data_IF_794095119752
#
_entry.id   IF_794095119752
#
_cell.length_a   1.000
_cell.length_b   1.000
_cell.length_c   1.000
_cell.angle_alpha   90.00
_cell.angle_beta   90.00
_cell.angle_gamma   90.00
#
_symmetry.space_group_name_H-M   'P 1'
#
loop_
_entity.id
_entity.type
_entity.pdbx_description
1 polymer ?
#
# COMPACT_ATOMS: atom_id res chain seq x y z
N UNK A 1 -6.91 -10.13 -18.79
CA UNK A 1 -7.02 -9.65 -17.17
C UNK A 1 -5.41 -9.88 -16.45
N UNK A 2 -4.71 -9.15 -16.21
CA UNK A 2 -3.90 -9.64 -14.65
C UNK A 2 -4.12 -8.36 -13.62
N UNK A 3 -4.43 -9.06 -12.73
CA UNK A 3 -4.58 -8.80 -11.46
C UNK A 3 -2.79 -8.62 -10.21
N UNK A 4 -3.07 -7.19 -10.03
CA UNK A 4 -1.87 -6.76 -8.75
C UNK A 4 -2.41 -6.55 -7.31
N UNK A 5 -2.31 -7.14 -6.81
CA UNK A 5 -2.71 -7.11 -5.25
C UNK A 5 -1.55 -6.31 -4.68
N UNK A 6 -1.73 -5.22 -4.08
CA UNK A 6 -0.54 -4.90 -3.38
C UNK A 6 -0.77 -4.38 -1.89
N UNK A 7 -0.05 -5.47 -0.66
CA UNK A 7 -0.27 -5.63 0.52
C UNK A 7 0.51 -4.42 1.20
N UNK A 8 -0.37 -3.84 2.05
CA UNK A 8 0.22 -2.42 2.47
C UNK A 8 -0.07 -2.67 3.69
N UNK A 9 1.30 -1.99 4.74
CA UNK A 9 1.02 -1.89 6.29
C UNK A 9 -0.22 -1.38 6.68
N UNK A 10 -0.02 0.36 6.84
CA UNK A 10 -1.33 0.39 6.76
C UNK A 10 -2.59 1.27 5.71
N UNK A 11 -3.87 1.58 6.14
CA UNK A 11 -4.93 2.26 5.11
C UNK A 11 -4.53 3.24 4.27
N UNK A 12 -3.88 4.24 5.08
CA UNK A 12 -3.34 5.47 4.41
C UNK A 12 -1.96 5.21 3.56
N UNK A 13 -1.36 4.09 4.06
CA UNK A 13 -0.34 3.28 2.81
C UNK A 13 -0.99 3.17 1.29
N UNK A 14 -2.22 2.33 1.24
CA UNK A 14 -3.48 1.51 0.03
C UNK A 14 -4.10 2.92 -0.07
N UNK A 15 -4.54 4.07 0.59
CA UNK A 15 -5.12 5.20 0.06
C UNK A 15 -3.89 6.25 -0.86
N UNK A 16 -2.78 6.38 -0.38
CA UNK A 16 -1.82 6.70 -1.10
C UNK A 16 -2.15 6.28 -2.45
N UNK A 17 -1.37 5.32 -2.45
CA UNK A 17 -1.00 4.72 -3.85
C UNK A 17 -2.12 4.32 -4.57
N UNK A 18 -3.44 4.81 -4.13
CA UNK A 18 -4.54 4.99 -5.23
C UNK A 18 -4.18 5.76 -5.56
N UNK A 19 -3.85 7.20 -5.08
CA UNK A 19 -3.41 8.43 -5.21
C UNK A 19 -2.84 8.36 -6.40
N UNK A 20 -1.66 8.15 -6.28
CA UNK A 20 -0.68 8.17 -6.25
C UNK A 20 -1.11 7.34 -8.34
N UNK A 21 -1.85 6.14 -8.18
CA UNK A 21 -2.29 5.81 -9.70
C UNK A 21 -3.16 6.86 -10.13
N UNK A 22 -3.95 7.34 -9.54
CA UNK A 22 -4.61 8.55 -10.08
C UNK A 22 -4.25 9.92 -10.70
N UNK A 23 -3.32 10.19 -10.26
CA UNK A 23 -2.39 11.39 -10.63
C UNK A 23 -0.97 10.90 -11.52
N UNK A 24 -1.26 9.65 -12.17
CA UNK A 24 -0.14 9.06 -12.82
C UNK A 24 -0.63 9.37 -14.21
N UNK A 25 -2.13 9.43 -14.14
CA UNK A 25 -2.62 9.42 -15.36
C UNK A 25 -2.56 8.42 -16.59
N UNK A 26 -2.51 7.01 -15.78
CA UNK A 26 -2.25 5.89 -16.47
C UNK A 26 -3.36 5.23 -15.80
N UNK A 27 -4.12 5.38 -15.24
CA UNK A 27 -5.09 4.45 -13.99
C UNK A 27 -6.15 5.67 -13.67
N UNK A 28 -7.59 4.70 -14.24
CA UNK A 28 -8.68 5.03 -13.57
C UNK A 28 -9.13 4.55 -12.24
N UNK A 29 -10.17 5.16 -11.58
CA UNK A 29 -10.57 4.34 -10.40
C UNK A 29 -11.81 3.42 -10.84
N UNK A 30 -11.57 1.85 -10.16
CA UNK A 30 -12.83 0.68 -11.08
C UNK A 30 -13.38 0.79 -10.09
N UNK A 31 -15.16 1.75 -10.42
CA UNK A 31 -16.08 1.97 -9.41
C UNK A 31 -17.12 0.78 -9.47
N UNK A 32 -16.76 -0.41 -10.39
CA UNK A 32 -17.54 -1.03 -10.74
C UNK A 32 -18.26 -1.80 -9.78
N UNK A 33 -19.84 -2.32 -9.64
CA UNK A 33 -19.94 -2.83 -8.48
C UNK A 33 -19.55 -4.39 -8.44
N UNK A 34 -19.00 -5.14 -7.43
CA UNK A 34 -18.41 -6.48 -6.63
C UNK A 34 -18.98 -7.51 -8.10
N UNK A 35 -20.36 -7.52 -8.51
CA UNK A 35 -20.72 -8.50 -9.01
C UNK A 35 -20.67 -8.72 -10.61
N UNK A 36 -19.94 -7.34 -11.14
CA UNK A 36 -19.30 -6.91 -12.18
C UNK A 36 -18.18 -6.87 -12.42
N UNK A 37 -17.30 -7.58 -11.23
CA UNK A 37 -16.07 -7.97 -11.03
C UNK A 37 -15.51 -9.33 -11.83
N UNK A 38 -13.95 -9.67 -11.96
CA UNK A 38 -13.84 -10.93 -12.41
C UNK A 38 -14.60 -12.07 -11.33
N UNK A 39 -15.35 -13.56 -11.70
CA UNK A 39 -16.18 -14.37 -11.10
C UNK A 39 -15.38 -14.64 -9.77
N UNK A 40 -13.95 -15.04 -10.31
CA UNK A 40 -12.89 -15.58 -8.92
C UNK A 40 -12.70 -14.69 -8.23
N UNK A 41 -12.59 -13.04 -8.00
CA UNK A 41 -12.52 -12.39 -7.33
C UNK A 41 -13.82 -11.81 -6.20
N UNK A 42 -14.65 -11.76 -7.54
CA UNK A 42 -16.03 -11.83 -6.82
C UNK A 42 -16.74 -12.31 -5.81
N UNK A 43 -16.37 -13.88 -5.75
CA UNK A 43 -16.39 -15.08 -5.26
C UNK A 43 -15.77 -15.06 -4.36
N UNK A 44 -14.38 -14.82 -4.60
CA UNK A 44 -12.78 -14.50 -3.03
C UNK A 44 -13.65 -13.73 -1.99
N UNK A 45 -14.37 -12.35 -2.48
CA UNK A 45 -14.14 -11.37 -1.74
C UNK A 45 -16.05 -11.47 -1.22
N UNK A 46 -16.55 -11.83 -1.76
CA UNK A 46 -17.74 -12.36 -1.44
C UNK A 46 -17.85 -13.63 0.00
N UNK A 47 -17.27 -14.54 -0.58
CA UNK A 47 -17.08 -15.41 0.41
C UNK A 47 -16.20 -15.14 1.69
N UNK A 48 -14.95 -14.25 1.67
CA UNK A 48 -14.45 -13.53 2.87
C UNK A 48 -15.40 -13.02 3.63
N UNK A 49 -16.37 -11.64 3.22
CA UNK A 49 -17.80 -11.06 4.08
C UNK A 49 -18.28 -12.07 4.55
N UNK A 50 -19.03 -13.32 3.65
CA UNK A 50 -19.79 -13.94 4.50
C UNK A 50 -19.34 -14.83 5.25
N UNK A 51 -18.05 -15.42 5.52
CA UNK A 51 -17.49 -16.11 6.16
C UNK A 51 -17.00 -15.26 7.80
N UNK A 52 -17.42 -13.80 8.25
CA UNK A 52 -17.15 -13.45 9.27
C UNK A 52 -18.11 -13.94 10.63
N UNK A 53 -17.76 -14.13 11.89
CA UNK A 53 -17.91 -14.41 12.64
C UNK A 53 -18.61 -12.89 13.20
N UNK A 54 -20.10 -12.64 12.87
CA UNK A 54 -20.56 -11.72 13.62
C UNK A 54 -21.05 -11.86 15.15
N UNK A 55 -20.75 -13.15 15.74
CA UNK A 55 -20.86 -13.35 17.35
C UNK A 55 -19.71 -12.50 18.11
N UNK A 56 -18.65 -12.25 17.15
CA UNK A 56 -17.21 -12.05 17.70
C UNK A 56 -17.09 -10.01 17.69
N UNK A 57 -18.57 -9.74 17.03
CA UNK A 57 -18.10 -8.35 16.99
C UNK A 57 -18.65 -7.84 17.79
N UNK A 58 -17.82 -6.39 18.07
CA UNK A 58 -18.10 -5.21 19.70
C UNK A 58 -18.80 -4.69 18.74
N UNK A 59 -19.87 -4.03 19.34
CA UNK A 59 -20.57 -2.63 18.88
C UNK A 59 -19.36 -1.15 18.71
N UNK A 60 -19.39 -0.77 17.51
CA UNK A 60 -18.39 0.29 17.41
C UNK A 60 -16.93 -0.47 17.21
N UNK A 61 -16.73 -1.71 16.79
CA UNK A 61 -15.56 -2.23 16.50
C UNK A 61 -15.69 -3.60 15.84
N UNK A 62 -16.54 -3.34 14.59
CA UNK A 62 -16.28 -4.04 13.41
C UNK A 62 -14.78 -4.79 13.18
N UNK A 63 -14.76 -6.20 13.02
CA UNK A 63 -13.50 -6.67 12.03
C UNK A 63 -14.20 -6.82 10.35
N UNK A 64 -13.21 -6.23 9.92
CA UNK A 64 -13.37 -6.48 8.63
C UNK A 64 -12.41 -6.94 7.72
N UNK A 65 -13.10 -7.83 7.17
CA UNK A 65 -12.17 -8.96 6.26
C UNK A 65 -10.93 -8.75 5.55
N UNK A 66 -9.87 -8.64 5.45
CA UNK A 66 -8.63 -8.35 4.56
C UNK A 66 -9.22 -8.57 3.08
N UNK A 67 -9.49 -7.34 2.36
CA UNK A 67 -9.95 -7.49 1.00
C UNK A 67 -9.58 -6.00 0.40
N UNK A 68 -9.61 -6.08 -0.71
CA UNK A 68 -9.19 -4.65 -1.10
C UNK A 68 -10.56 -3.29 -1.08
N UNK A 69 -9.06 -2.13 -0.27
CA UNK A 69 -9.90 -0.91 -0.20
C UNK A 69 -9.93 -0.06 -1.30
N UNK A 70 -9.73 -0.35 -2.18
CA UNK A 70 -9.86 0.77 -3.75
C UNK A 70 -9.63 0.08 -4.97
N UNK A 71 -9.84 -0.23 -5.89
CA UNK A 71 -9.72 -0.74 -7.22
C UNK A 71 -9.26 0.15 -8.47
N UNK A 72 -8.11 0.21 -8.87
CA UNK A 72 -7.62 0.97 -10.06
C UNK A 72 -7.38 0.02 -11.33
N UNK A 73 -7.66 0.49 -12.74
CA UNK A 73 -7.88 0.02 -13.59
C UNK A 73 -6.80 0.50 -14.67
N UNK A 74 -5.99 0.03 -15.17
CA UNK A 74 -5.22 0.35 -16.62
C UNK A 74 -5.63 -0.40 -17.56
N UNK A 75 -6.56 0.39 -18.77
CA UNK A 75 -7.10 -0.14 -19.93
C UNK A 75 -6.19 -0.21 -20.39
N UNK A 76 -4.66 -0.05 -21.07
CA UNK A 76 -3.88 -0.25 -21.91
C UNK A 76 -2.70 -1.49 -21.84
N UNK A 77 -2.93 -1.86 -20.34
CA UNK A 77 -2.77 -2.92 -19.97
C UNK A 77 -2.99 -4.15 -19.28
N UNK A 78 -4.37 -3.70 -19.38
CA UNK A 78 -5.37 -4.90 -18.67
C UNK A 78 -5.18 -5.32 -17.65
N UNK A 79 -4.74 -3.95 -16.22
CA UNK A 79 -4.04 -4.28 -15.34
C UNK A 79 -5.24 -3.65 -13.97
N UNK A 80 -5.53 -4.80 -13.41
CA UNK A 80 -6.08 -4.43 -12.38
C UNK A 80 -5.53 -4.28 -11.02
N UNK A 81 -5.53 -3.72 -10.32
CA UNK A 81 -4.73 -3.01 -8.81
C UNK A 81 -5.75 -3.05 -7.56
N UNK A 82 -5.46 -3.28 -6.79
CA UNK A 82 -6.00 -3.91 -5.69
C UNK A 82 -5.18 -3.63 -4.36
N UNK A 83 -5.17 -2.46 -3.72
CA UNK A 83 -4.92 -2.37 -2.65
C UNK A 83 -5.20 -2.96 -0.80
N UNK A 84 -4.83 -3.43 -0.90
CA UNK A 84 -5.42 -4.12 0.80
C UNK A 84 -4.44 -3.98 1.92
N UNK A 85 -5.17 -2.91 3.03
CA UNK A 85 -4.56 -3.40 4.12
C UNK A 85 -4.22 -3.89 5.17
N UNK A 86 -3.03 -4.33 5.82
CA UNK A 86 -2.91 -5.51 6.17
C UNK A 86 -3.67 -4.76 7.84
N UNK A 87 -3.44 -3.82 8.19
CA UNK A 87 -3.77 -3.06 9.47
C UNK A 87 -2.48 -3.24 10.42
N UNK A 88 -1.21 -3.23 10.16
CA UNK A 88 0.04 -2.88 10.85
C UNK A 88 1.17 -4.24 10.81
N UNK A 89 2.16 -4.19 11.02
CA UNK A 89 3.46 -5.05 11.00
C UNK A 89 3.27 -6.35 12.06
N UNK A 90 2.02 -5.87 13.59
CA UNK A 90 2.38 -6.88 14.20
C UNK A 90 0.76 -7.85 13.66
N UNK A 91 0.19 -7.98 12.73
CA UNK A 91 -0.74 -8.46 11.91
C UNK A 91 -0.51 -9.05 10.35
N UNK A 92 1.40 -9.95 10.98
CA UNK A 92 1.91 -10.46 9.97
C UNK A 92 1.11 -11.80 9.84
N UNK A 93 0.71 -12.60 11.02
CA UNK A 93 -0.09 -13.61 10.76
C UNK A 93 -1.64 -13.39 9.92
N UNK A 94 -2.06 -12.32 10.01
CA UNK A 94 -3.64 -12.39 9.12
C UNK A 94 -3.21 -12.32 7.85
N UNK A 95 -1.65 -11.24 7.36
CA UNK A 95 -1.04 -11.61 6.11
C UNK A 95 -0.91 -12.37 5.53
N UNK A 96 -0.28 -13.57 6.42
CA UNK A 96 -0.08 -14.83 5.51
C UNK A 96 -1.08 -15.44 5.49
N UNK A 97 -2.47 -15.45 6.09
CA UNK A 97 -3.43 -15.72 6.33
C UNK A 97 -3.87 -15.49 4.23
N UNK A 98 -3.89 -14.18 4.34
CA UNK A 98 -4.44 -13.83 3.25
C UNK A 98 -3.87 -14.25 2.42
N UNK A 99 -2.61 -14.40 2.13
CA UNK A 99 -1.60 -14.91 1.08
C UNK A 99 -1.86 -16.01 1.10
N UNK A 100 -1.88 -17.19 1.79
CA UNK A 100 -2.25 -18.59 1.71
C UNK A 100 -3.62 -18.53 0.33
N UNK A 101 -4.46 -17.98 1.06
CA UNK A 101 -6.16 -17.64 0.17
C UNK A 101 -6.08 -17.33 -0.90
N UNK A 102 -4.86 -16.55 -1.27
CA UNK A 102 -4.86 -15.94 -2.68
C UNK A 102 -4.15 -16.48 -3.40
N UNK A 103 -2.76 -17.46 -2.76
CA UNK A 103 -2.62 -18.20 -3.68
C UNK A 103 -3.51 -19.81 -3.81
N UNK A 104 -4.20 -19.69 -2.91
CA UNK A 104 -5.24 -21.29 -2.93
C UNK A 104 -6.48 -20.77 -4.31
N UNK A 105 -6.64 -19.83 -4.43
CA UNK A 105 -7.82 -19.34 -5.16
C UNK A 105 -7.18 -19.21 -6.53
N UNK A 106 -6.02 -18.34 -6.86
CA UNK A 106 -5.64 -18.04 -7.96
C UNK A 106 -4.24 -18.30 -8.34
N UNK A 107 -4.25 -19.92 -7.99
CA UNK A 107 -3.31 -20.76 -8.48
C UNK A 107 -3.14 -20.30 -10.13
N UNK A 108 -2.55 -20.71 -10.59
CA UNK A 108 -2.26 -20.34 -12.25
C UNK A 108 -2.73 -21.31 -12.85
N UNK A 109 -2.74 -22.88 -12.16
CA UNK A 109 -3.36 -24.02 -12.77
C UNK A 109 -4.82 -24.09 -12.57
N UNK A 110 -5.35 -23.39 -11.67
CA UNK A 110 -7.16 -23.50 -11.09
C UNK A 110 -7.45 -22.44 -12.11
N UNK A 111 -6.42 -20.89 -12.54
CA UNK A 111 -6.98 -20.34 -12.84
C UNK A 111 -7.20 -20.97 -14.65
N UNK A 112 -6.44 -21.68 -15.01
CA UNK A 112 -6.00 -21.89 -16.56
C UNK A 112 -7.67 -23.21 -16.83
N UNK A 113 -7.94 -24.14 -15.70
CA UNK A 113 -8.48 -25.13 -15.19
C UNK A 113 -9.99 -24.61 -15.37
N UNK A 114 -10.44 -23.76 -14.64
CA UNK A 114 -11.43 -22.70 -14.63
C UNK A 114 -11.89 -21.72 -15.80
N UNK A 115 -10.75 -21.59 -16.63
CA UNK A 115 -10.78 -20.91 -17.99
C UNK A 115 -10.97 -19.50 -17.77
N UNK A 116 -10.40 -19.02 -16.47
CA UNK A 116 -11.08 -18.02 -16.17
C UNK A 116 -10.18 -16.50 -17.06
N UNK A 117 -11.25 -15.33 -16.67
CA UNK A 117 -10.78 -13.57 -17.15
C UNK A 117 -9.21 -13.60 -16.88
N UNK A 118 -9.32 -13.32 -15.89
CA UNK A 118 -8.02 -13.68 -14.84
C UNK A 118 -6.60 -14.33 -15.27
N UNK A 119 -5.83 -13.70 -15.82
CA UNK A 119 -4.72 -14.84 -16.80
C UNK A 119 -3.70 -14.78 -15.47
N UNK A 120 -3.14 -13.68 -14.75
CA UNK A 120 -2.09 -13.31 -14.14
C UNK A 120 -2.13 -12.95 -12.59
N UNK A 121 -2.17 -13.55 -11.99
CA UNK A 121 -2.44 -12.86 -10.25
C UNK A 121 -0.69 -12.24 -9.63
N UNK A 122 -0.12 -11.23 -9.54
CA UNK A 122 0.78 -10.68 -9.06
C UNK A 122 1.10 -9.83 -7.42
N UNK A 123 1.63 -9.75 -6.55
CA UNK A 123 2.04 -9.54 -5.27
C UNK A 123 3.13 -8.19 -5.26
N UNK A 124 2.67 -7.18 -5.00
CA UNK A 124 3.71 -5.85 -4.11
C UNK A 124 3.22 -5.83 -2.89
N UNK A 125 4.28 -6.21 -2.08
CA UNK A 125 4.26 -5.81 -0.55
C UNK A 125 4.93 -4.34 0.06
N UNK A 126 4.26 -3.53 0.29
CA UNK A 126 4.40 -2.27 0.31
C UNK A 126 4.58 -1.69 2.30
N UNK A 127 5.77 -1.81 2.85
CA UNK A 127 6.36 -1.05 4.18
C UNK A 127 7.14 -0.14 4.20
N UNK A 128 7.05 0.44 5.47
CA UNK A 128 7.78 1.47 5.99
C UNK A 128 9.12 1.12 6.04
N UNK A 129 10.78 1.66 5.89
CA UNK A 129 11.88 0.88 6.57
C UNK A 129 11.92 1.42 7.94
N UNK A 130 11.09 2.34 8.82
CA UNK A 130 11.42 2.64 10.03
C UNK A 130 12.52 3.29 10.28
N UNK A 131 12.98 2.85 11.68
CA UNK A 131 13.96 3.15 12.32
C UNK A 131 15.18 2.05 12.16
N UNK A 132 14.80 0.35 11.75
CA UNK A 132 15.34 -0.71 11.24
C UNK A 132 16.21 -0.12 9.75
N UNK A 133 15.71 0.58 8.92
CA UNK A 133 15.93 0.51 7.76
C UNK A 133 15.77 -0.39 7.04
N UNK A 134 15.89 -0.08 5.34
CA UNK A 134 15.63 -0.76 4.27
C UNK A 134 15.82 -2.17 4.35
N UNK A 135 17.01 -2.52 4.50
CA UNK A 135 17.56 -4.10 4.23
C UNK A 135 17.13 -5.26 5.13
N UNK A 136 16.76 -4.59 6.60
CA UNK A 136 16.35 -5.31 7.69
C UNK A 136 15.11 -5.56 7.59
N UNK A 137 14.16 -4.31 6.96
CA UNK A 137 12.61 -4.75 6.34
C UNK A 137 12.80 -5.84 5.59
N UNK A 138 13.46 -5.79 4.98
CA UNK A 138 13.19 -7.10 3.58
C UNK A 138 13.78 -7.92 4.24
N UNK A 139 14.70 -8.11 4.65
CA UNK A 139 15.29 -9.54 5.56
C UNK A 139 14.18 -10.07 6.85
N UNK A 140 13.20 -9.15 7.57
CA UNK A 140 12.14 -9.75 8.24
C UNK A 140 11.33 -10.23 7.38
N UNK A 141 11.32 -9.26 6.46
CA UNK A 141 9.74 -9.41 5.71
C UNK A 141 10.15 -11.30 4.52
N UNK A 142 11.53 -11.23 4.31
CA UNK A 142 11.75 -12.61 3.88
C UNK A 142 11.78 -13.84 4.98
N UNK A 143 12.22 -13.41 6.00
CA UNK A 143 12.05 -14.71 7.43
C UNK A 143 10.94 -15.11 7.56
N UNK A 144 9.90 -14.05 7.57
CA UNK A 144 8.54 -14.11 8.24
C UNK A 144 7.78 -14.91 7.01
N UNK A 145 8.09 -14.34 5.67
CA UNK A 145 7.03 -14.94 4.20
C UNK A 145 7.83 -16.02 3.38
N UNK A 146 9.09 -16.82 4.65
CA UNK A 146 9.76 -17.70 3.92
C UNK A 146 9.21 -19.13 3.66
N UNK A 147 7.68 -19.07 3.98
CA UNK A 147 6.56 -20.02 3.38
C UNK A 147 6.32 -20.02 1.85
N UNK A 148 6.34 -18.55 1.43
CA UNK A 148 5.74 -18.07 0.42
C UNK A 148 6.93 -17.40 -0.32
N UNK A 149 7.87 -17.52 0.28
CA UNK A 149 9.54 -16.54 -0.38
C UNK A 149 10.49 -17.63 -0.29
N UNK A 150 11.15 -18.61 -1.21
CA UNK A 150 12.16 -19.10 -1.37
C UNK A 150 13.43 -17.85 -1.17
N UNK A 151 14.46 -18.59 -0.12
CA UNK A 151 15.19 -17.86 0.58
C UNK A 151 16.57 -16.96 -0.28
N UNK A 152 16.38 -17.84 -1.65
CA UNK A 152 17.28 -18.24 -2.74
C UNK A 152 16.46 -17.90 -3.74
N UNK A 153 16.89 -17.34 -5.04
CA UNK A 153 17.60 -15.86 -5.00
C UNK A 153 16.83 -14.72 -4.11
N UNK A 154 17.70 -13.40 -2.75
CA UNK A 154 16.86 -12.82 -2.09
C UNK A 154 16.08 -12.04 -3.00
N UNK A 155 14.87 -11.89 -2.38
CA UNK A 155 13.95 -10.66 -2.94
C UNK A 155 14.55 -9.25 -3.11
N UNK A 156 15.09 -8.54 -3.94
CA UNK A 156 15.03 -7.65 -3.98
C UNK A 156 14.60 -6.52 -4.02
N UNK A 157 14.99 -4.92 -3.37
CA UNK A 157 14.03 -3.97 -3.13
C UNK A 157 13.73 -4.02 -4.94
N UNK A 158 12.47 -3.44 -4.82
CA UNK A 158 11.61 -2.72 -6.05
C UNK A 158 12.08 -4.16 -7.46
N UNK A 159 11.89 -5.07 -7.09
CA UNK A 159 12.26 -6.08 -8.28
C UNK A 159 11.26 -7.02 -7.87
N UNK A 160 11.04 -7.43 -9.04
CA UNK A 160 9.93 -8.38 -9.53
C UNK A 160 10.45 -9.85 -9.54
N UNK A 161 10.42 -10.55 -8.57
CA UNK A 161 11.38 -12.09 -8.53
C UNK A 161 10.19 -13.06 -9.03
N UNK A 162 9.92 -14.47 -9.22
CA UNK A 162 9.14 -15.39 -9.80
C UNK A 162 9.28 -16.22 -8.24
N UNK A 163 8.57 -16.84 -7.69
CA UNK A 163 8.55 -17.18 -6.12
C UNK A 163 7.43 -18.13 -5.75
N UNK A 164 7.63 -19.25 -6.23
CA UNK A 164 6.41 -20.57 -6.00
C UNK A 164 4.96 -20.23 -6.75
N UNK A 165 5.26 -20.40 -8.01
CA UNK A 165 3.95 -19.78 -8.86
C UNK A 165 3.70 -18.70 -9.23
N UNK A 166 4.08 -17.56 -8.52
CA UNK A 166 3.23 -15.88 -8.62
C UNK A 166 4.96 -15.42 -8.76
N UNK A 167 4.44 -14.13 -9.04
CA UNK A 167 5.32 -13.27 -9.16
C UNK A 167 5.44 -11.86 -7.79
N UNK A 168 6.24 -11.94 -7.15
CA UNK A 168 6.25 -11.06 -6.00
C UNK A 168 7.52 -10.20 -5.72
N UNK A 169 6.94 -8.76 -5.87
CA UNK A 169 7.90 -7.46 -5.37
C UNK A 169 7.82 -7.59 -3.60
N UNK A 170 8.86 -6.40 -3.50
CA UNK A 170 8.60 -6.16 -1.88
C UNK A 170 9.44 -3.93 -2.45
N UNK A 171 8.38 -3.56 -2.40
CA UNK A 171 8.78 -1.97 -2.12
C UNK A 171 8.75 -1.48 -0.66
N UNK A 172 10.03 -0.46 -0.44
CA UNK A 172 10.36 -0.03 1.35
C UNK A 172 10.70 1.30 0.99
N UNK A 173 9.31 1.79 1.72
CA UNK A 173 9.63 3.89 1.70
C UNK A 173 10.68 4.24 2.31
N UNK A 174 11.62 5.04 2.28
CA UNK A 174 12.45 5.35 3.39
C UNK A 174 12.24 6.68 3.18
N UNK A 175 13.03 7.82 3.98
CA UNK A 175 13.32 9.23 4.56
C UNK A 175 14.31 9.47 3.23
N UNK A 176 14.83 10.62 3.67
CA UNK A 176 15.79 11.69 2.15
C UNK A 176 17.33 10.92 2.76
N UNK A 177 17.32 9.90 3.66
CA UNK A 177 18.65 9.46 3.78
C UNK A 177 18.85 7.94 2.92
N UNK A 178 17.65 7.60 2.43
CA UNK A 178 17.76 6.23 1.53
C UNK A 178 17.36 5.11 2.36
N UNK A 179 17.62 5.06 3.77
CA UNK A 179 17.73 4.18 4.66
C UNK A 179 16.53 3.58 5.07
N UNK A 180 16.31 5.08 6.42
CA UNK A 180 15.21 4.79 7.48
C UNK A 180 14.66 5.45 6.82
N UNK A 181 13.15 5.63 7.96
CA UNK A 181 11.94 6.41 7.52
C UNK A 181 10.67 5.73 6.81
N UNK A 182 9.70 6.60 6.66
CA UNK A 182 8.11 6.40 6.51
C UNK A 182 7.75 6.99 5.42
N UNK A 183 6.44 6.77 4.52
CA UNK A 183 5.78 7.34 3.74
C UNK A 183 5.07 8.75 4.17
N UNK A 184 5.71 9.05 5.22
CA UNK A 184 4.69 10.82 6.45
C UNK A 184 5.79 11.63 5.94
N UNK A 185 6.96 10.91 6.01
CA UNK A 185 8.61 12.06 5.85
C UNK A 185 8.30 12.26 4.77
N UNK A 186 8.52 11.81 3.63
CA UNK A 186 8.36 12.40 2.41
C UNK A 186 7.20 13.05 1.71
N UNK A 187 5.67 12.98 2.79
CA UNK A 187 4.99 13.73 2.60
C UNK A 187 5.01 14.48 3.04
N UNK A 188 5.84 15.10 4.34
CA UNK A 188 5.58 16.30 4.80
C UNK A 188 6.12 17.61 4.06
N UNK A 189 7.14 17.12 3.15
CA UNK A 189 8.00 17.71 2.17
C UNK A 189 6.80 18.28 1.01
N UNK A 190 5.93 17.41 0.82
CA UNK A 190 4.82 17.65 -0.41
C UNK A 190 4.15 18.76 0.40
N UNK A 191 3.28 18.70 1.60
CA UNK A 191 2.68 19.63 2.02
C UNK A 191 3.29 21.06 2.87
N UNK A 192 4.13 20.70 3.26
CA UNK A 192 5.49 21.94 3.10
C UNK A 192 5.13 23.18 2.02
N UNK A 193 5.89 22.54 0.88
CA UNK A 193 5.76 23.04 -0.38
C UNK A 193 4.60 23.87 -0.63
N UNK A 194 3.45 23.32 -0.50
CA UNK A 194 2.42 23.73 -1.33
C UNK A 194 1.71 24.87 -0.10
N UNK A 195 1.67 24.75 0.95
CA UNK A 195 0.99 25.24 1.88
C UNK A 195 1.84 25.79 3.09
N UNK A 196 2.92 26.22 3.07
CA UNK A 196 4.03 26.64 4.33
C UNK A 196 3.28 27.36 5.50
N UNK A 197 2.30 28.22 5.43
CA UNK A 197 2.02 28.95 6.59
C UNK A 197 0.93 27.95 7.15
N UNK A 198 0.21 27.19 6.42
CA UNK A 198 -0.49 26.22 7.62
C UNK A 198 0.15 25.35 7.78
N UNK A 199 1.57 24.94 7.36
CA UNK A 199 2.30 24.29 7.76
C UNK A 199 2.94 24.56 9.31
N UNK A 200 3.30 25.59 8.80
CA UNK A 200 4.27 26.05 10.29
C UNK A 200 3.12 26.65 11.33
N UNK A 201 1.85 26.36 11.42
CA UNK A 201 0.77 26.34 12.41
C UNK A 201 0.35 25.34 12.82
N UNK A 202 0.09 24.01 12.13
CA UNK A 202 0.32 22.66 12.61
C UNK A 202 1.34 22.74 13.10
N UNK A 203 2.71 22.84 13.06
CA UNK A 203 3.71 22.33 13.75
C UNK A 203 3.82 23.52 14.75
N UNK A 204 3.12 24.28 15.34
CA UNK A 204 2.86 24.95 16.59
C UNK A 204 2.00 23.94 17.13
N UNK A 205 0.64 24.02 16.43
CA UNK A 205 -0.07 23.16 17.74
C UNK A 205 0.71 21.79 18.05
N UNK A 206 0.91 21.02 16.77
CA UNK A 206 2.04 19.56 17.45
C UNK A 206 3.39 20.10 18.23
N UNK A 207 4.21 20.93 18.10
CA UNK A 207 4.90 21.14 19.26
C UNK A 207 4.77 21.67 20.73
N UNK A 208 3.36 22.21 20.76
CA UNK A 208 2.52 22.27 22.13
C UNK A 208 2.09 21.24 22.64
N UNK A 209 1.64 20.05 22.40
CA UNK A 209 0.92 19.26 22.38
C UNK A 209 1.72 17.66 22.67
N UNK A 210 2.89 17.71 21.41
CA UNK A 210 3.80 16.54 21.65
C UNK A 210 4.67 16.76 22.65
N UNK A 211 5.13 16.02 23.24
CA UNK A 211 6.69 16.02 24.26
C UNK A 211 7.17 15.56 23.63
N UNK A 212 8.64 15.99 23.54
CA UNK A 212 9.48 15.06 22.93
C UNK A 212 10.15 14.31 24.27
N UNK A 213 9.87 12.45 23.51
CA UNK A 213 10.95 11.79 24.17
C UNK A 213 12.57 11.35 23.87
N UNK A 214 13.44 10.94 25.07
CA UNK A 214 14.57 10.94 25.18
C UNK A 214 15.28 9.87 24.44
N UNK A 215 14.51 8.70 24.11
CA UNK A 215 14.98 7.67 23.54
C UNK A 215 15.07 7.45 21.94
N UNK A 216 15.97 6.70 21.33
CA UNK A 216 16.24 6.78 20.17
C UNK A 216 15.35 6.18 19.29
N UNK A 217 14.24 4.63 19.62
CA UNK A 217 13.79 3.99 18.74
C UNK A 217 12.04 4.48 19.26
N UNK A 218 11.99 5.16 20.60
CA UNK A 218 10.95 5.80 21.16
C UNK A 218 11.08 7.59 19.99
N UNK A 219 12.03 7.85 19.47
CA UNK A 219 12.54 9.13 18.77
C UNK A 219 11.53 9.03 17.00
N UNK A 220 12.19 7.93 16.70
CA UNK A 220 11.61 7.64 15.24
C UNK A 220 9.95 7.29 15.25
N UNK A 221 9.37 6.23 16.28
CA UNK A 221 7.99 6.03 16.68
C UNK A 221 6.78 7.48 17.07
N UNK A 222 7.84 8.30 17.34
CA UNK A 222 7.66 9.80 17.84
C UNK A 222 7.35 10.72 16.65
N UNK A 223 8.62 10.21 15.74
CA UNK A 223 8.75 11.26 14.53
C UNK A 223 7.36 10.83 13.60
N UNK A 224 7.14 9.18 13.24
CA UNK A 224 5.95 9.19 12.52
C UNK A 224 4.84 9.19 13.12
N UNK A 225 4.49 9.49 14.25
CA UNK A 225 3.01 10.19 15.02
C UNK A 225 3.27 11.38 14.93
N UNK A 226 4.23 12.44 15.03
CA UNK A 226 4.12 13.55 15.15
C UNK A 226 3.87 14.10 13.57
N UNK A 227 4.82 13.17 12.49
CA UNK A 227 4.24 13.54 11.49
C UNK A 227 2.65 13.42 10.56
N UNK A 228 2.23 11.70 11.22
CA UNK A 228 0.43 11.83 10.85
C UNK A 228 -0.23 12.51 11.42
N UNK A 229 -0.26 13.29 12.57
CA UNK A 229 -0.84 14.33 13.30
C UNK A 229 -0.89 15.71 12.20
N UNK A 230 0.45 15.90 12.33
CA UNK A 230 1.06 17.71 11.02
C UNK A 230 0.30 17.30 9.77
N UNK A 231 0.43 15.73 8.84
CA UNK A 231 -0.26 15.94 8.21
C UNK A 231 -1.78 16.07 8.26
N UNK A 232 -2.25 15.40 9.26
CA UNK A 232 -4.11 15.25 9.59
C UNK A 232 -4.42 16.59 9.31
N UNK A 233 -3.64 17.61 10.56
CA UNK A 233 -3.94 18.63 10.93
C UNK A 233 -3.87 19.68 9.71
N UNK A 234 -2.77 19.45 8.69
CA UNK A 234 -3.10 20.20 7.25
C UNK A 234 -4.12 20.16 6.29
N UNK A 235 -4.75 18.58 6.51
CA UNK A 235 -5.86 17.99 5.55
C UNK A 235 -6.83 18.59 6.09
N UNK A 236 -7.02 19.33 7.37
CA UNK A 236 -8.09 19.76 7.94
C UNK A 236 -8.85 20.93 6.95
N UNK A 237 -8.02 21.52 6.61
CA UNK A 237 -8.76 22.79 5.89
C UNK A 237 -9.34 22.55 4.67
N UNK A 238 -9.23 22.05 4.38
CA UNK A 238 -10.86 21.26 2.68
C UNK A 238 -11.76 21.04 3.87
N UNK A 239 -12.63 21.97 3.12
CA UNK A 239 -14.27 21.27 4.00
C UNK A 239 -13.97 20.16 3.97
N UNK A 240 -14.24 19.36 3.16
CA UNK A 240 -14.55 17.67 3.15
C UNK A 240 -13.75 16.67 4.06
N UNK A 241 -12.83 17.02 4.26
CA UNK A 241 -11.79 16.76 5.03
C UNK A 241 -11.68 16.82 6.86
N UNK A 242 -12.89 17.52 7.14
CA UNK A 242 -13.35 18.43 8.51
C UNK A 242 -13.80 16.80 8.99
N UNK A 243 -12.57 16.77 10.45
CA UNK A 243 -12.69 15.66 11.10
C UNK A 243 -12.53 14.45 10.35
N UNK A 244 -11.78 13.89 9.37
CA UNK A 244 -11.45 12.69 8.70
C UNK A 244 -10.27 12.62 8.98
N UNK A 245 -9.99 11.14 9.07
CA UNK A 245 -8.48 10.68 9.36
C UNK A 245 -7.39 10.76 8.33
N UNK A 246 -6.09 10.62 8.35
CA UNK A 246 -5.32 10.73 7.31
C UNK A 246 -5.24 9.73 6.53
N UNK A 247 -6.22 8.73 6.20
CA UNK A 247 -6.51 7.81 5.51
C UNK A 247 -7.59 8.96 4.45
N UNK A 248 -8.62 9.53 4.58
CA UNK A 248 -9.04 10.14 3.71
C UNK A 248 -8.25 11.29 3.38
N UNK A 249 -7.68 11.91 4.38
CA UNK A 249 -6.93 13.08 3.61
C UNK A 249 -5.49 12.88 2.89
N UNK A 250 -5.34 11.71 2.59
CA UNK A 250 -4.36 11.36 1.79
C UNK A 250 -5.24 10.71 0.15
N UNK A 251 -6.17 10.40 0.64
CA UNK A 251 -7.28 10.19 -0.85
C UNK A 251 -7.67 11.31 -1.59
N UNK A 252 -8.40 12.49 -0.67
CA UNK A 252 -8.91 13.43 -1.00
C UNK A 252 -8.71 14.73 -1.27
N UNK A 253 -7.65 14.97 -0.71
CA UNK A 253 -6.51 16.15 -0.55
C UNK A 253 -6.07 16.80 -1.96
N UNK A 254 -6.49 17.62 -2.14
CA UNK A 254 -6.67 18.72 -3.04
C UNK A 254 -4.70 18.78 -3.23
N UNK A 255 -4.04 19.21 -1.94
CA UNK A 255 -2.68 19.34 -1.96
C UNK A 255 -1.80 18.27 -2.14
N UNK A 256 -2.22 17.11 -2.85
CA UNK A 256 -1.78 16.37 -3.51
C UNK A 256 -2.05 16.05 -4.93
N UNK A 257 -2.71 16.92 -5.30
CA UNK A 257 -2.74 17.29 -6.84
C UNK A 257 -1.49 17.67 -7.38
N UNK A 258 -1.03 17.48 -8.32
CA UNK A 258 0.13 17.30 -9.16
C UNK A 258 1.27 17.90 -8.28
N UNK A 259 1.25 16.94 -7.34
CA UNK A 259 2.35 16.82 -6.36
C UNK A 259 3.42 15.73 -6.73
N UNK A 260 3.38 15.25 -7.40
CA UNK A 260 4.51 14.34 -8.02
C UNK A 260 4.56 14.64 -9.14
N UNK A 261 6.38 14.61 -9.47
CA UNK A 261 7.22 14.41 -10.13
C UNK A 261 7.35 12.79 -10.30
N UNK A 262 6.74 12.44 -11.58
CA UNK A 262 6.83 10.84 -12.48
C UNK A 262 7.90 11.18 -13.04
N UNK A 263 8.39 11.90 -14.02
CA UNK A 263 9.71 12.34 -14.33
C UNK A 263 11.17 12.62 -14.02
N UNK A 264 11.16 12.32 -12.91
CA UNK A 264 12.19 12.22 -11.66
C UNK A 264 12.18 11.05 -11.15
N UNK A 265 13.10 10.02 -11.82
CA UNK A 265 13.13 8.21 -11.62
C UNK A 265 14.19 8.58 -10.26
N UNK A 266 14.37 9.33 -9.88
CA UNK A 266 14.68 9.63 -8.43
C UNK A 266 14.17 9.49 -7.02
N UNK A 267 12.85 9.48 -7.13
CA UNK A 267 11.89 9.87 -6.28
C UNK A 267 11.12 8.51 -6.35
N UNK A 268 10.92 8.52 -4.47
CA UNK A 268 10.40 7.08 -4.74
C UNK A 268 9.00 6.78 -5.16
N UNK A 269 8.14 8.04 -5.61
CA UNK A 269 6.65 7.68 -5.97
C UNK A 269 6.65 7.18 -7.48
N UNK A 270 7.75 7.50 -8.07
CA UNK A 270 8.11 7.17 -9.38
C UNK A 270 8.94 5.96 -9.52
N UNK A 271 9.85 5.39 -8.57
CA UNK A 271 10.43 4.26 -8.56
C UNK A 271 9.27 3.25 -8.51
N UNK A 272 8.08 3.65 -7.47
CA UNK A 272 6.97 2.37 -6.77
C UNK A 272 5.83 2.23 -8.11
N UNK A 273 5.22 4.07 -8.90
CA UNK A 273 4.87 3.53 -10.12
C UNK A 273 5.61 2.49 -11.09
N UNK A 274 6.89 2.74 -11.11
CA UNK A 274 7.55 1.75 -12.34
C UNK A 274 7.88 0.53 -12.27
N UNK A 275 7.57 0.04 -10.57
CA UNK A 275 7.48 -1.35 -10.27
C UNK A 275 5.99 -1.72 -10.61
N UNK A 276 5.58 -1.19 -10.17
CA UNK A 276 3.87 -1.13 -10.66
C UNK A 276 3.53 -1.79 -12.28
N UNK A 277 3.81 -0.49 -12.88
CA UNK A 277 4.21 -0.36 -14.29
C UNK A 277 5.22 -1.92 -15.07
N UNK A 278 6.06 -1.92 -14.04
CA UNK A 278 6.68 -3.15 -14.83
C UNK A 278 6.21 -4.80 -14.69
N UNK A 279 5.23 -4.69 -13.74
CA UNK A 279 4.24 -5.72 -13.77
C UNK A 279 3.20 -6.22 -15.21
N UNK A 280 3.41 -5.31 -15.96
CA UNK A 280 2.69 -5.71 -17.27
C UNK A 280 4.04 -6.30 -18.34
N UNK A 281 4.95 -5.74 -18.19
CA UNK A 281 6.02 -5.82 -19.75
C UNK A 281 6.76 -7.39 -19.27
N UNK A 282 6.48 -8.42 -18.09
CA UNK A 282 6.79 -9.49 -18.13
C UNK A 282 7.21 -10.56 -19.16
N UNK A 283 6.13 -10.59 -20.03
CA UNK A 283 6.08 -11.74 -21.23
C UNK A 283 7.40 -11.27 -21.92
N UNK A 284 8.34 -10.20 -21.43
CA UNK A 284 9.92 -10.01 -22.39
C UNK A 284 10.88 -10.24 -21.19
N UNK A 285 10.84 -10.80 -20.35
CA UNK A 285 11.90 -11.39 -19.48
C UNK A 285 12.19 -12.58 -19.62
N UNK A 286 11.23 -13.68 -20.19
CA UNK A 286 11.75 -15.14 -20.86
C UNK A 286 11.62 -15.45 -22.21
N UNK A 287 12.70 -14.34 -22.91
CA UNK A 287 13.26 -15.06 -23.73
C UNK A 287 14.95 -15.18 -23.77
#
# INVERSE_FOLDING_TARGET
MKILFILCEGAHDAQFIGRLLEESGKYSEYEEKLKDYPEILRDFISGKLQRENIDSFRIGRPRYPLIPIAAFFNEKSDLLVLPIPLGGMDKFEDGLALQGDLREVFDPDILEFNQSVVKEVNFLFVYDADARGRQQTIKEFQDKYRNIVETSPALPHATWCFQKNFWIAIFVFTGEDGNTGTLEDLLVNIFRGKNPSLFEDAEKIMNHHFEKKSESEEQVAYHAKRNKGLLTICGQQEKKNVGSSLTVVLRDSAILSEAFDFDDTATQWSQLLTVINACQRKELLTK
#
